data_IF_353909764776
#
_entry.id   IF_353909764776
#
_cell.length_a   1.000
_cell.length_b   1.000
_cell.length_c   1.000
_cell.angle_alpha   90.00
_cell.angle_beta   90.00
_cell.angle_gamma   90.00
#
_symmetry.space_group_name_H-M   'P 1'
#
loop_
_entity.id
_entity.type
_entity.pdbx_description
1 polymer ?
#
# COMPACT_ATOMS: atom_id res chain seq x y z
N UNK A 1 -9.59 -13.13 26.66
CA UNK A 1 -10.15 -11.50 26.49
C UNK A 1 -9.13 -10.57 25.52
N UNK A 2 -9.03 -10.61 23.96
CA UNK A 2 -8.53 -9.60 23.61
C UNK A 2 -10.23 -8.77 22.96
N UNK A 3 -9.72 -8.01 23.14
CA UNK A 3 -10.90 -6.49 22.99
C UNK A 3 -11.83 -6.33 21.77
N UNK A 4 -13.11 -6.64 21.76
CA UNK A 4 -13.87 -6.08 20.74
C UNK A 4 -13.53 -4.75 20.48
N UNK A 5 -13.13 -4.52 19.50
CA UNK A 5 -12.68 -3.60 18.63
C UNK A 5 -14.25 -2.43 18.30
N UNK A 6 -15.28 -2.21 18.91
CA UNK A 6 -16.10 -1.96 18.69
C UNK A 6 -16.18 -0.63 19.55
N UNK A 7 -15.31 0.40 18.78
CA UNK A 7 -15.60 2.11 19.11
C UNK A 7 -15.15 2.75 17.61
N UNK A 8 -14.61 2.25 16.90
CA UNK A 8 -14.04 3.51 15.91
C UNK A 8 -14.58 4.22 15.07
N UNK A 9 -15.02 5.87 15.96
CA UNK A 9 -15.94 6.63 15.37
C UNK A 9 -15.74 6.52 13.45
N UNK A 10 -17.16 7.06 13.11
CA UNK A 10 -16.93 7.43 11.59
C UNK A 10 -15.52 8.24 11.02
N UNK A 11 -15.11 9.40 12.02
CA UNK A 11 -14.23 10.12 11.76
C UNK A 11 -12.56 9.64 11.83
N UNK A 12 -12.37 8.27 13.05
CA UNK A 12 -11.72 7.88 12.82
C UNK A 12 -11.02 6.77 12.09
N UNK A 13 -12.04 6.15 11.46
CA UNK A 13 -11.82 5.13 10.29
C UNK A 13 -11.55 6.01 9.08
N UNK A 14 -12.31 7.45 8.88
CA UNK A 14 -11.83 7.71 7.87
C UNK A 14 -10.49 8.56 7.80
N UNK A 15 -9.35 9.02 9.12
CA UNK A 15 -8.60 9.59 8.97
C UNK A 15 -7.60 7.94 8.94
N UNK A 16 -8.20 7.18 9.40
CA UNK A 16 -7.35 5.73 9.00
C UNK A 16 -7.08 5.32 7.67
N UNK A 17 -7.58 5.53 6.41
CA UNK A 17 -8.32 5.13 5.16
C UNK A 17 -7.10 6.45 4.54
N UNK A 18 -7.34 7.96 5.40
CA UNK A 18 -6.43 8.93 4.31
C UNK A 18 -4.97 8.48 4.95
N UNK A 19 -4.34 8.11 5.82
CA UNK A 19 -3.37 7.74 6.44
C UNK A 19 -2.46 6.97 5.17
N UNK A 20 -3.30 5.32 5.00
CA UNK A 20 -3.05 4.70 4.17
C UNK A 20 -2.89 5.25 2.77
N UNK A 21 -3.60 6.15 2.30
CA UNK A 21 -3.67 6.98 1.20
C UNK A 21 -2.49 7.69 0.77
N UNK A 22 -1.92 8.93 2.04
CA UNK A 22 -1.28 9.72 1.83
C UNK A 22 0.60 8.74 2.35
N UNK A 23 0.47 7.20 2.68
CA UNK A 23 1.46 6.68 2.77
C UNK A 23 2.04 6.08 1.77
N UNK A 24 1.02 5.50 0.73
CA UNK A 24 0.90 5.17 -0.44
C UNK A 24 1.87 6.15 -1.58
N UNK A 25 1.24 7.37 -1.64
CA UNK A 25 1.91 8.51 -2.04
C UNK A 25 3.32 8.82 -1.44
N UNK A 26 3.56 9.17 -0.23
CA UNK A 26 4.34 9.65 0.20
C UNK A 26 6.09 8.50 -0.32
N UNK A 27 5.43 6.92 -0.21
CA UNK A 27 6.26 5.92 -0.48
C UNK A 27 7.40 6.17 -1.57
N UNK A 28 6.01 6.01 -2.94
CA UNK A 28 6.28 6.42 -4.21
C UNK A 28 6.87 7.56 -4.49
N UNK A 29 6.95 8.68 -3.97
CA UNK A 29 7.34 10.22 -4.62
C UNK A 29 8.37 9.84 -3.49
N UNK A 30 9.09 9.46 -2.34
CA UNK A 30 10.37 9.52 -1.49
C UNK A 30 11.32 8.95 -2.93
N UNK A 31 10.96 7.28 -3.43
CA UNK A 31 11.68 7.01 -4.27
C UNK A 31 11.89 7.72 -5.82
N UNK A 32 11.09 8.71 -5.81
CA UNK A 32 11.19 9.44 -7.30
C UNK A 32 12.03 10.72 -7.13
N UNK A 33 12.34 10.79 -5.70
CA UNK A 33 12.54 12.94 -5.32
C UNK A 33 13.66 12.69 -4.17
N UNK A 34 14.06 11.42 -3.60
CA UNK A 34 14.65 12.07 -2.16
C UNK A 34 16.26 11.03 -2.83
N UNK A 35 17.43 11.42 -2.68
CA UNK A 35 18.85 11.09 -3.04
C UNK A 35 18.81 10.17 -2.20
N UNK A 36 18.81 8.65 -3.01
CA UNK A 36 18.88 7.64 -1.86
C UNK A 36 20.17 6.54 -2.69
N UNK A 37 20.14 5.45 -2.30
CA UNK A 37 21.20 4.52 -2.23
C UNK A 37 20.26 3.69 -3.61
N UNK A 38 18.95 3.53 -4.25
CA UNK A 38 18.31 3.50 -4.99
C UNK A 38 17.41 4.61 -5.57
N UNK A 39 17.84 5.02 -7.12
CA UNK A 39 16.47 6.02 -7.64
C UNK A 39 15.86 5.36 -8.30
N UNK A 40 14.74 6.00 -8.46
CA UNK A 40 13.88 5.31 -9.44
C UNK A 40 13.18 6.55 -10.73
N UNK A 41 13.15 6.21 -12.02
CA UNK A 41 12.30 7.57 -12.63
C UNK A 41 11.26 7.63 -12.82
N UNK A 42 10.53 8.73 -12.85
CA UNK A 42 9.13 8.96 -12.74
C UNK A 42 8.34 8.09 -14.20
N UNK A 43 9.38 7.86 -15.21
CA UNK A 43 8.76 7.09 -16.24
C UNK A 43 8.48 5.76 -15.70
N UNK A 44 9.48 5.05 -15.36
CA UNK A 44 9.60 3.85 -15.06
C UNK A 44 8.57 3.48 -14.29
N UNK A 45 8.43 4.24 -12.88
CA UNK A 45 7.14 4.31 -11.91
C UNK A 45 5.90 3.83 -12.72
N UNK A 46 5.44 5.17 -13.81
CA UNK A 46 4.12 5.27 -14.50
C UNK A 46 4.25 4.13 -15.32
N UNK A 47 5.39 3.78 -15.73
CA UNK A 47 5.30 2.52 -16.75
C UNK A 47 4.70 1.36 -16.06
N UNK A 48 5.18 1.18 -15.07
CA UNK A 48 4.58 -0.25 -14.44
C UNK A 48 3.30 0.11 -13.57
N UNK A 49 2.67 1.36 -13.78
CA UNK A 49 1.60 1.28 -12.70
C UNK A 49 0.60 1.14 -13.65
N UNK A 50 0.71 1.46 -15.14
CA UNK A 50 -0.03 1.94 -16.20
C UNK A 50 -0.61 0.61 -16.46
N UNK A 51 0.62 -0.49 -16.92
CA UNK A 51 0.20 -1.85 -17.42
C UNK A 51 -0.43 -2.86 -16.33
N UNK A 52 -0.48 -2.90 -15.18
CA UNK A 52 -0.76 -3.32 -14.24
C UNK A 52 -2.03 -3.34 -13.44
N UNK A 53 -3.40 -3.90 -13.91
CA UNK A 53 -4.49 -4.12 -13.48
C UNK A 53 -5.04 -3.63 -11.78
N UNK A 54 -5.34 -4.43 -11.28
CA UNK A 54 -5.15 -4.20 -9.69
C UNK A 54 -3.87 -4.19 -9.16
N UNK A 55 -3.47 -2.88 -8.12
CA UNK A 55 -2.42 -2.97 -7.41
C UNK A 55 -2.39 -3.28 -5.96
N UNK A 56 -1.84 -3.94 -5.37
CA UNK A 56 -1.63 -4.23 -4.27
C UNK A 56 -0.61 -3.75 -3.11
N UNK A 57 -0.34 -2.88 -2.27
CA UNK A 57 0.61 -2.12 -1.79
C UNK A 57 0.68 -2.19 0.00
N UNK A 58 1.82 -3.19 0.58
CA UNK A 58 2.25 -3.20 1.64
C UNK A 58 3.21 -2.55 2.04
N UNK A 59 2.78 -2.19 3.79
CA UNK A 59 3.86 -1.09 4.30
C UNK A 59 4.75 -2.10 5.52
N UNK A 60 5.67 -2.12 5.72
CA UNK A 60 6.11 -2.70 6.95
C UNK A 60 7.26 -1.96 7.68
N UNK A 61 7.18 -2.42 8.98
CA UNK A 61 8.15 -1.48 10.07
C UNK A 61 9.19 -2.53 10.66
N UNK A 62 10.24 -2.04 11.13
CA UNK A 62 10.93 -3.38 11.60
C UNK A 62 12.38 -1.86 12.75
N UNK A 63 12.60 -2.55 13.84
CA UNK A 63 13.29 -1.98 14.60
C UNK A 63 14.21 -2.97 15.18
N UNK A 64 15.93 -2.54 15.54
CA UNK A 64 16.93 -2.88 16.00
C UNK A 64 17.79 -3.42 14.87
N UNK A 65 18.73 -4.81 15.54
CA UNK A 65 19.74 -5.26 14.09
C UNK A 65 18.87 -6.02 13.12
N UNK A 66 17.85 -6.66 13.44
CA UNK A 66 16.88 -7.35 12.08
C UNK A 66 15.93 -6.56 11.84
N UNK A 67 16.19 -5.15 11.86
CA UNK A 67 14.79 -4.17 11.46
C UNK A 67 14.53 -4.38 9.57
N UNK A 68 15.32 -5.04 9.14
CA UNK A 68 15.31 -5.16 7.41
C UNK A 68 13.87 -6.62 7.55
N UNK A 69 14.80 -7.58 8.10
CA UNK A 69 14.02 -9.30 8.25
C UNK A 69 12.72 -8.68 8.93
N UNK A 70 12.63 -7.95 9.86
CA UNK A 70 11.36 -7.62 10.13
C UNK A 70 10.40 -7.15 9.61
N UNK A 71 10.77 -5.44 8.54
CA UNK A 71 9.96 -4.53 7.74
C UNK A 71 9.54 -5.76 6.67
N UNK A 72 9.64 -6.60 6.13
CA UNK A 72 9.79 -7.30 5.46
C UNK A 72 8.72 -8.62 5.79
N UNK A 73 9.22 -9.07 6.72
CA UNK A 73 7.68 -9.66 7.70
C UNK A 73 6.60 -9.25 7.57
N UNK A 74 6.64 -8.14 8.18
CA UNK A 74 5.24 -7.28 8.63
C UNK A 74 4.94 -7.04 7.48
N UNK A 75 5.40 -6.61 6.31
CA UNK A 75 4.85 -5.95 5.06
C UNK A 75 4.20 -7.33 4.40
N UNK A 76 4.82 -8.63 4.36
CA UNK A 76 4.03 -10.20 3.46
C UNK A 76 2.69 -10.80 4.83
N UNK A 77 2.90 -10.32 6.47
CA UNK A 77 1.74 -10.73 6.96
C UNK A 77 0.48 -9.78 6.45
N UNK A 78 1.03 -8.47 5.97
CA UNK A 78 -0.34 -7.78 5.82
C UNK A 78 -1.16 -7.79 4.71
N UNK A 79 -0.27 -7.97 4.11
CA UNK A 79 -0.52 -8.47 2.12
C UNK A 79 -1.73 -9.84 2.22
N UNK A 80 -0.74 -10.24 3.22
CA UNK A 80 -1.62 -11.72 3.49
C UNK A 80 -3.27 -11.98 4.45
N UNK A 81 -3.12 -11.01 4.74
CA UNK A 81 -4.06 -11.32 5.95
C UNK A 81 -5.55 -10.12 5.36
N UNK A 82 -5.36 -9.23 4.29
CA UNK A 82 -6.35 -8.65 3.16
C UNK A 82 -7.04 -9.58 2.36
N UNK A 83 -7.10 -10.97 2.53
CA UNK A 83 -7.09 -11.94 1.50
C UNK A 83 -8.58 -11.39 0.49
N UNK A 84 -7.87 -11.51 -0.80
CA UNK A 84 -9.19 -10.91 -1.62
C UNK A 84 -10.01 -9.70 -2.00
N UNK A 85 -9.38 -8.52 -2.56
CA UNK A 85 -9.74 -7.88 -3.04
C UNK A 85 -11.28 -8.32 -3.82
N UNK A 86 -12.31 -8.68 -3.63
CA UNK A 86 -13.34 -9.41 -4.69
C UNK A 86 -13.01 -8.13 -5.83
N UNK A 87 -12.58 -8.48 -6.91
CA UNK A 87 -12.55 -8.30 -8.27
C UNK A 87 -14.31 -8.37 -8.35
N UNK A 88 -14.97 -8.00 -7.97
CA UNK A 88 -16.21 -7.51 -9.17
C UNK A 88 -15.77 -7.38 -10.69
N UNK A 89 -15.52 -8.53 -11.03
CA UNK A 89 -15.28 -8.59 -12.78
C UNK A 89 -16.69 -7.77 -13.41
N UNK A 90 -17.49 -6.80 -12.74
CA UNK A 90 -18.91 -6.33 -13.49
C UNK A 90 -18.73 -4.84 -13.98
N UNK A 91 -17.25 -4.09 -13.43
CA UNK A 91 -16.53 -2.80 -13.70
C UNK A 91 -15.85 -2.45 -14.79
N UNK A 92 -15.13 -3.34 -14.95
CA UNK A 92 -14.48 -2.48 -15.96
C UNK A 92 -15.11 -2.48 -17.97
N UNK A 93 -15.97 -2.12 -18.09
CA UNK A 93 -16.95 -1.61 -19.03
C UNK A 93 -15.87 -0.07 -19.51
N UNK A 94 -14.56 -0.35 -19.81
CA UNK A 94 -14.08 0.67 -20.51
C UNK A 94 -14.07 0.18 -22.25
N UNK A 95 -15.82 0.83 -22.49
CA UNK A 95 -16.06 0.83 -24.28
C UNK A 95 -15.61 1.82 -24.36
N UNK A 96 -14.05 2.08 -25.13
CA UNK A 96 -13.67 2.26 -26.09
C UNK A 96 -13.13 2.29 -27.52
N UNK A 97 -13.33 2.61 -28.73
CA UNK A 97 -13.23 1.56 -30.18
C UNK A 97 -12.47 1.82 -30.40
#
# INVERSE_FOLDING_TARGET
MAASKSGSTLKQANDDVDQALINGIKGIYEIATRPGFINLDYADICTVFREKGSALMSIGTGRGENNIIDAVNNAIQSLRTEKSPKIDESGTKGTER
#
